data_IF_424337790705
#
_entry.id   IF_424337790705
#
_cell.length_a   1.000
_cell.length_b   1.000
_cell.length_c   1.000
_cell.angle_alpha   90.00
_cell.angle_beta   90.00
_cell.angle_gamma   90.00
#
_symmetry.space_group_name_H-M   'P 1'
#
loop_
_entity.id
_entity.type
_entity.pdbx_description
1 polymer ?
#
# COMPACT_ATOMS: atom_id res chain seq x y z
N UNK A 1 30.65 13.30 6.86
CA UNK A 1 29.45 12.60 5.55
C UNK A 1 30.15 11.15 5.12
N UNK A 2 29.19 10.03 5.55
CA UNK A 2 28.71 9.47 4.98
C UNK A 2 28.65 9.50 3.46
N UNK A 3 29.39 8.99 2.56
CA UNK A 3 29.35 9.11 1.20
C UNK A 3 27.67 7.70 0.72
N UNK A 4 27.37 8.21 -0.15
CA UNK A 4 26.05 7.33 -0.53
C UNK A 4 26.74 6.09 -1.28
N UNK A 5 26.80 4.61 -0.57
CA UNK A 5 27.13 4.05 -1.18
C UNK A 5 26.66 2.66 -1.78
N UNK A 6 25.33 2.82 -2.25
CA UNK A 6 24.02 2.03 -2.65
C UNK A 6 23.50 3.10 -3.65
N UNK A 7 23.48 2.42 -5.10
CA UNK A 7 22.58 3.30 -5.93
C UNK A 7 21.27 1.99 -6.27
N UNK A 8 21.44 1.01 -6.25
CA UNK A 8 20.91 0.16 -6.64
C UNK A 8 20.23 -0.58 -5.20
N UNK A 9 18.66 -0.62 -5.27
CA UNK A 9 18.26 -1.43 -4.08
C UNK A 9 18.12 -2.76 -4.18
N UNK A 10 19.02 -3.07 -3.06
CA UNK A 10 19.05 -4.42 -2.41
C UNK A 10 18.27 -5.10 -2.48
N UNK A 11 17.57 -6.45 -2.95
CA UNK A 11 16.63 -7.22 -2.51
C UNK A 11 16.91 -8.42 -1.65
N UNK A 12 16.24 -8.48 -0.54
CA UNK A 12 16.50 -9.90 0.23
C UNK A 12 14.66 -10.80 0.55
N UNK A 13 14.92 -11.30 0.90
CA UNK A 13 13.87 -12.63 1.23
C UNK A 13 13.69 -12.75 2.28
N UNK A 14 12.26 -12.91 3.09
CA UNK A 14 12.08 -13.52 4.14
C UNK A 14 10.79 -14.39 4.15
N UNK A 15 10.50 -15.32 4.75
CA UNK A 15 9.27 -16.07 4.88
C UNK A 15 8.48 -15.66 6.40
N UNK A 16 7.18 -14.98 6.30
CA UNK A 16 6.27 -15.45 7.03
C UNK A 16 5.24 -16.16 7.23
N UNK A 17 4.81 -17.01 8.12
CA UNK A 17 3.42 -17.96 7.53
C UNK A 17 3.25 -18.43 6.03
N UNK A 18 4.12 -18.89 5.79
CA UNK A 18 4.66 -19.31 4.80
C UNK A 18 4.16 -18.77 2.96
N UNK A 19 4.33 -17.52 3.36
CA UNK A 19 4.17 -16.25 2.31
C UNK A 19 5.64 -15.97 2.40
N UNK A 20 5.92 -15.66 1.15
CA UNK A 20 7.15 -15.03 0.49
C UNK A 20 7.06 -13.48 0.49
N UNK A 21 7.67 -12.58 1.43
CA UNK A 21 7.73 -11.48 1.42
C UNK A 21 9.16 -11.12 1.32
N UNK A 22 9.33 -9.70 0.00
CA UNK A 22 10.75 -9.18 -0.54
C UNK A 22 10.67 -7.84 0.47
N UNK A 23 11.70 -7.71 0.58
CA UNK A 23 12.50 -6.64 1.66
C UNK A 23 13.27 -5.79 0.44
N UNK A 24 12.78 -4.64 0.15
CA UNK A 24 13.75 -3.81 -0.75
C UNK A 24 14.14 -2.72 0.16
N UNK A 25 15.76 -2.94 0.44
CA UNK A 25 16.11 -1.52 0.95
C UNK A 25 16.56 -0.07 -0.05
N UNK A 26 16.08 1.04 0.16
CA UNK A 26 15.89 1.51 -0.75
C UNK A 26 17.23 2.69 -0.01
N UNK A 27 17.98 2.82 -0.74
CA UNK A 27 18.89 3.76 -0.54
C UNK A 27 18.74 5.68 -0.24
N UNK A 28 19.44 5.52 1.30
CA UNK A 28 19.08 7.07 1.34
C UNK A 28 18.70 7.91 0.68
N UNK A 29 17.67 8.55 -0.15
CA UNK A 29 16.75 9.64 0.11
C UNK A 29 17.96 10.69 -1.06
N UNK A 30 17.20 10.74 -2.19
CA UNK A 30 16.03 11.45 -2.45
C UNK A 30 16.51 13.05 -2.45
N UNK A 31 17.47 13.77 -2.10
CA UNK A 31 17.93 15.35 -2.10
C UNK A 31 18.31 15.12 -3.85
N UNK A 32 17.07 15.96 -4.57
CA UNK A 32 17.31 16.25 -5.92
C UNK A 32 16.71 15.01 -6.56
N UNK A 33 16.65 13.59 -6.22
CA UNK A 33 15.83 12.56 -7.42
C UNK A 33 14.22 12.98 -7.41
N UNK A 34 13.76 13.57 -6.49
CA UNK A 34 12.20 14.42 -7.54
C UNK A 34 12.81 15.65 -8.44
N UNK A 35 14.00 16.44 -8.86
CA UNK A 35 14.39 16.90 -9.90
C UNK A 35 14.57 15.85 -11.48
N UNK A 36 14.49 14.83 -10.82
CA UNK A 36 14.99 14.13 -11.91
C UNK A 36 16.03 13.30 -12.27
N UNK A 37 17.48 13.98 -11.86
CA UNK A 37 18.88 13.88 -12.27
C UNK A 37 19.03 12.37 -11.48
N UNK A 38 18.83 11.87 -12.80
CA UNK A 38 20.13 10.04 -12.98
C UNK A 38 19.08 9.02 -11.89
N UNK A 39 19.89 8.31 -11.49
CA UNK A 39 19.27 6.75 -11.31
C UNK A 39 17.81 7.18 -10.16
N UNK A 40 18.04 8.26 -9.72
CA UNK A 40 16.83 8.67 -9.05
C UNK A 40 15.23 8.26 -9.02
N UNK A 41 14.90 7.86 -10.79
CA UNK A 41 13.77 7.73 -10.86
C UNK A 41 13.53 6.09 -10.84
N UNK A 42 14.62 5.55 -10.64
CA UNK A 42 14.98 3.77 -10.55
C UNK A 42 13.98 3.44 -9.39
N UNK A 43 14.35 4.33 -8.04
CA UNK A 43 14.64 4.72 -6.48
C UNK A 43 13.00 4.66 -6.60
N UNK A 44 12.16 5.66 -6.98
CA UNK A 44 11.16 6.17 -7.01
C UNK A 44 10.16 5.03 -7.35
N UNK A 45 10.63 4.48 -8.45
CA UNK A 45 9.71 3.37 -9.31
C UNK A 45 9.31 2.37 -8.11
N UNK A 46 10.86 1.90 -7.59
CA UNK A 46 10.97 0.92 -6.78
C UNK A 46 9.87 1.01 -5.47
N UNK A 47 9.66 2.14 -5.26
CA UNK A 47 9.02 2.87 -3.93
C UNK A 47 7.16 2.65 -4.31
N UNK A 48 7.01 3.33 -5.78
CA UNK A 48 5.90 3.13 -6.17
C UNK A 48 5.27 1.84 -6.11
N UNK A 49 6.31 0.53 -6.07
CA UNK A 49 6.07 -1.12 -6.46
C UNK A 49 6.02 -1.42 -4.97
N UNK A 50 5.85 -0.49 -3.71
CA UNK A 50 6.02 -1.24 -2.72
C UNK A 50 4.59 -1.64 -2.09
N UNK A 51 4.20 -2.85 -1.52
CA UNK A 51 2.89 -2.54 -0.55
C UNK A 51 2.95 -1.88 1.10
N UNK A 52 3.99 -2.04 1.57
CA UNK A 52 4.32 -1.06 2.78
C UNK A 52 5.82 -0.58 2.80
N UNK A 53 5.78 0.13 3.28
CA UNK A 53 7.04 1.21 3.44
C UNK A 53 7.40 1.24 5.71
N UNK A 54 8.41 1.00 5.58
CA UNK A 54 9.57 0.78 6.87
C UNK A 54 9.84 2.22 6.82
N UNK A 55 9.45 3.18 7.94
CA UNK A 55 10.34 4.32 7.59
C UNK A 55 11.12 4.22 9.20
N UNK A 56 12.29 3.86 8.92
CA UNK A 56 13.63 3.19 10.07
C UNK A 56 14.06 4.69 10.64
N UNK A 57 13.94 5.18 12.25
CA UNK A 57 13.96 6.08 12.99
C UNK A 57 15.23 5.91 13.65
N UNK A 58 16.10 6.82 14.31
CA UNK A 58 16.42 7.22 15.47
C UNK A 58 15.64 7.35 16.72
N UNK A 59 15.59 6.59 17.48
CA UNK A 59 14.26 6.66 18.93
C UNK A 59 15.21 7.81 19.75
N UNK A 60 16.68 8.38 19.81
CA UNK A 60 17.43 9.04 20.20
C UNK A 60 17.54 10.61 19.70
N UNK A 61 16.82 10.72 18.54
CA UNK A 61 17.21 11.77 18.03
C UNK A 61 15.29 12.27 18.07
N UNK A 62 15.58 13.77 17.29
CA UNK A 62 13.83 14.78 17.40
C UNK A 62 13.27 14.12 16.27
N UNK A 63 11.41 14.42 16.17
CA UNK A 63 11.19 13.98 15.04
C UNK A 63 10.95 14.50 13.96
N UNK A 64 11.67 15.69 13.61
CA UNK A 64 12.30 16.48 12.46
C UNK A 64 12.73 14.95 11.65
N UNK A 65 13.71 14.21 12.01
CA UNK A 65 13.81 13.72 11.14
C UNK A 65 12.54 12.66 10.39
N UNK A 66 11.31 12.13 11.01
CA UNK A 66 10.03 11.70 10.47
C UNK A 66 9.52 12.60 8.95
N UNK A 67 9.40 13.87 10.00
CA UNK A 67 9.11 14.91 8.98
C UNK A 67 9.68 15.15 7.89
N UNK A 68 11.16 15.19 7.75
CA UNK A 68 11.84 15.04 6.50
C UNK A 68 11.36 13.92 5.55
N UNK A 69 11.32 12.65 6.19
CA UNK A 69 11.35 11.53 5.45
C UNK A 69 9.91 11.56 4.33
N UNK A 70 8.84 12.07 5.53
CA UNK A 70 7.54 12.06 4.51
C UNK A 70 7.28 12.95 3.87
N UNK A 71 7.68 14.24 3.95
CA UNK A 71 7.94 15.13 2.64
C UNK A 71 8.08 15.00 1.66
N UNK A 72 9.94 14.08 1.64
CA UNK A 72 9.95 13.69 0.81
C UNK A 72 9.46 12.74 -0.61
N UNK A 73 8.69 11.78 0.39
CA UNK A 73 8.12 10.85 0.03
C UNK A 73 6.58 11.68 -0.12
N UNK A 74 5.82 12.43 0.35
CA UNK A 74 5.02 12.77 -0.18
C UNK A 74 5.24 13.51 -1.34
N UNK A 75 6.67 14.45 -1.81
CA UNK A 75 7.10 14.97 -2.96
C UNK A 75 7.34 14.17 -4.11
N UNK A 76 7.61 12.35 -4.14
CA UNK A 76 7.30 12.07 -5.56
C UNK A 76 6.52 11.35 -5.29
N UNK A 77 4.90 11.54 -4.46
CA UNK A 77 3.67 11.26 -4.96
C UNK A 77 3.35 9.95 -4.29
N UNK A 78 4.18 9.71 -3.04
CA UNK A 78 3.25 8.63 -2.16
C UNK A 78 3.24 9.09 -0.71
N UNK A 79 1.74 8.50 -0.56
CA UNK A 79 0.81 9.09 0.71
C UNK A 79 1.36 7.86 1.52
N UNK A 80 1.56 8.21 2.32
CA UNK A 80 1.84 7.34 3.93
C UNK A 80 0.00 6.88 4.81
N UNK A 81 0.30 6.10 5.10
CA UNK A 81 -1.21 6.19 5.90
C UNK A 81 -2.14 6.78 5.71
N UNK A 82 -3.14 7.25 4.56
CA UNK A 82 -3.74 7.69 3.85
C UNK A 82 -4.52 7.32 2.38
N UNK A 83 -5.83 7.22 2.67
CA UNK A 83 -6.83 6.43 2.04
C UNK A 83 -7.15 7.73 0.92
N UNK A 84 -7.06 7.36 -0.25
CA UNK A 84 -7.60 8.38 -1.65
C UNK A 84 -9.03 8.76 -1.32
N UNK A 85 -9.02 9.92 -1.53
CA UNK A 85 -9.81 11.09 -1.00
C UNK A 85 -11.38 11.49 -1.67
N UNK A 86 -12.11 11.03 -0.93
CA UNK A 86 -13.17 10.90 -1.59
C UNK A 86 -14.05 12.29 -2.72
N UNK A 87 -13.68 12.38 -3.35
CA UNK A 87 -13.43 13.73 -4.77
C UNK A 87 -13.55 13.07 -6.25
N UNK A 88 -14.95 13.11 -6.44
CA UNK A 88 -15.34 13.00 -7.94
C UNK A 88 -14.68 14.21 -8.77
N UNK A 89 -13.67 13.94 -10.24
CA UNK A 89 -13.72 14.55 -10.39
C UNK A 89 -14.25 13.93 -12.53
N UNK A 90 -15.17 14.48 -13.04
CA UNK A 90 -15.40 14.34 -14.18
C UNK A 90 -15.37 15.34 -15.18
N UNK A 91 -14.40 15.25 -16.19
CA UNK A 91 -13.91 15.94 -17.31
C UNK A 91 -15.18 16.15 -18.19
N UNK A 92 -15.65 17.65 -18.66
CA UNK A 92 -16.65 17.82 -19.45
C UNK A 92 -16.03 17.71 -20.98
N UNK A 93 -16.96 18.19 -22.08
CA UNK A 93 -16.21 18.57 -23.14
C UNK A 93 -16.62 20.07 -23.04
N UNK A 94 -17.25 20.37 -22.66
CA UNK A 94 -17.90 22.19 -22.75
C UNK A 94 -18.89 22.16 -21.31
N UNK A 95 -19.39 23.32 -21.35
CA UNK A 95 -20.26 23.90 -20.24
C UNK A 95 -19.25 24.43 -19.22
N UNK A 96 -18.19 24.77 -19.18
CA UNK A 96 -17.43 25.50 -18.05
C UNK A 96 -17.31 24.29 -16.46
N UNK A 97 -17.26 24.93 -15.44
CA UNK A 97 -16.68 24.36 -14.05
C UNK A 97 -18.11 24.20 -12.86
N UNK A 98 -18.23 23.02 -12.62
CA UNK A 98 -19.31 23.06 -12.05
C UNK A 98 -18.48 22.47 -10.54
N UNK A 99 -18.46 23.13 -9.78
CA UNK A 99 -17.70 22.67 -8.03
C UNK A 99 -18.84 22.68 -6.78
N UNK A 100 -18.64 21.12 -6.61
CA UNK A 100 -20.02 21.27 -5.77
C UNK A 100 -19.80 20.69 -4.26
N UNK A 101 -19.69 21.69 -3.16
CA UNK A 101 -19.35 20.76 -1.97
C UNK A 101 -20.22 19.97 -0.89
N UNK A 102 -20.45 18.78 -0.51
CA UNK A 102 -21.09 18.00 -0.22
C UNK A 102 -21.25 18.41 1.87
N UNK A 103 -19.95 18.57 1.94
CA UNK A 103 -19.40 18.76 3.56
C UNK A 103 -19.15 20.24 3.85
N UNK A 104 -19.16 21.48 4.65
CA UNK A 104 -18.49 22.00 4.88
C UNK A 104 -16.51 21.72 4.96
N UNK A 105 -16.08 22.78 3.73
CA UNK A 105 -14.37 22.41 3.79
C UNK A 105 -14.18 23.92 3.89
N UNK A 106 -13.47 23.62 5.34
CA UNK A 106 -12.85 25.00 5.67
C UNK A 106 -11.25 25.24 5.07
N UNK A 107 -10.88 24.11 4.67
CA UNK A 107 -9.49 23.88 4.69
C UNK A 107 -9.52 24.10 2.65
N UNK A 108 -10.46 24.35 2.13
CA UNK A 108 -10.55 24.30 0.37
C UNK A 108 -11.86 25.27 0.27
N UNK A 109 -11.14 26.39 -0.83
CA UNK A 109 -11.86 27.72 -1.59
C UNK A 109 -12.34 27.40 -2.65
N UNK A 110 -13.26 27.57 -3.11
CA UNK A 110 -14.34 27.62 -4.37
C UNK A 110 -13.12 28.24 -5.44
N UNK A 111 -12.39 29.26 -4.94
CA UNK A 111 -11.62 29.66 -5.67
C UNK A 111 -10.02 29.36 -5.83
N UNK A 112 -9.25 28.41 -5.08
CA UNK A 112 -8.79 27.75 -4.97
C UNK A 112 -8.85 26.82 -5.77
N UNK A 113 -9.76 26.31 -5.52
CA UNK A 113 -10.18 25.02 -6.72
C UNK A 113 -10.13 25.37 -7.91
N UNK A 114 -10.61 25.86 -8.48
CA UNK A 114 -10.80 26.97 -9.54
C UNK A 114 -9.07 27.25 -10.21
N UNK A 115 -8.09 27.99 -9.42
CA UNK A 115 -6.87 27.99 -9.66
C UNK A 115 -6.50 27.04 -10.25
N UNK A 116 -6.50 25.95 -9.39
CA UNK A 116 -5.65 24.78 -9.48
C UNK A 116 -6.27 23.96 -10.93
N UNK A 117 -7.78 23.86 -10.97
CA UNK A 117 -7.91 23.15 -12.41
C UNK A 117 -7.51 24.45 -13.63
N UNK A 118 -7.14 25.18 -13.34
CA UNK A 118 -6.60 25.97 -14.25
C UNK A 118 -5.69 25.84 -14.63
N UNK A 119 -4.37 25.82 -13.76
CA UNK A 119 -3.24 25.61 -13.87
C UNK A 119 -3.26 24.13 -14.47
N UNK A 120 -3.68 23.06 -14.29
CA UNK A 120 -3.49 21.99 -14.89
C UNK A 120 -4.80 21.99 -16.50
N UNK A 121 -4.88 23.20 -17.07
CA UNK A 121 -5.20 23.48 -18.14
C UNK A 121 -6.89 22.95 -18.49
N UNK A 122 -7.53 22.55 -17.05
CA UNK A 122 -9.32 21.82 -17.16
C UNK A 122 -10.10 23.05 -16.79
N UNK A 123 -10.28 23.44 -18.14
CA UNK A 123 -11.74 24.37 -18.29
C UNK A 123 -13.16 24.04 -18.24
N UNK A 124 -13.06 22.28 -17.91
CA UNK A 124 -14.74 22.31 -18.04
C UNK A 124 -14.37 20.80 -17.35
N UNK A 125 -15.05 20.60 -15.96
CA UNK A 125 -15.11 19.55 -15.17
C UNK A 125 -16.05 19.78 -14.17
N UNK A 126 -17.05 18.60 -14.26
CA UNK A 126 -18.10 18.75 -12.72
C UNK A 126 -16.99 18.04 -11.40
N UNK A 127 -16.46 18.49 -10.60
CA UNK A 127 -16.05 18.23 -8.72
C UNK A 127 -17.01 18.46 -8.13
N UNK A 128 -17.56 17.21 -7.61
CA UNK A 128 -17.95 17.04 -6.32
C UNK A 128 -17.15 16.13 -4.95
N UNK A 129 -16.91 17.17 -3.79
CA UNK A 129 -16.09 17.44 -2.92
C UNK A 129 -17.28 16.40 -1.73
N UNK A 130 -16.79 15.33 -1.54
CA UNK A 130 -17.76 14.83 -0.33
C UNK A 130 -17.35 14.59 0.78
N UNK A 131 -15.82 15.18 1.23
CA UNK A 131 -15.50 15.07 2.64
C UNK A 131 -14.83 16.29 2.46
N UNK A 132 -13.84 16.50 3.80
CA UNK A 132 -13.49 18.02 4.48
C UNK A 132 -11.65 17.34 3.52
N UNK A 133 -11.40 17.79 2.95
CA UNK A 133 -9.98 17.98 1.93
C UNK A 133 -9.11 18.70 2.13
N UNK A 134 -8.07 19.21 2.10
CA UNK A 134 -7.01 20.08 1.48
C UNK A 134 -7.13 20.32 0.18
N UNK A 135 -5.84 21.35 -0.11
CA UNK A 135 -5.55 21.83 -1.45
C UNK A 135 -4.95 20.84 -2.00
N UNK A 136 -3.80 20.14 -1.24
CA UNK A 136 -3.01 19.16 -1.92
C UNK A 136 -3.62 17.97 -1.75
N UNK A 137 -4.43 17.23 -1.12
CA UNK A 137 -5.68 16.22 -1.51
C UNK A 137 -6.15 16.59 -2.88
N UNK A 138 -6.96 17.79 -3.41
CA UNK A 138 -7.02 18.32 -4.37
C UNK A 138 -6.44 17.39 -5.70
N UNK A 139 -5.30 18.29 -5.61
CA UNK A 139 -4.24 18.27 -6.32
C UNK A 139 -4.38 16.49 -6.50
N UNK A 140 -3.84 16.04 -5.73
CA UNK A 140 -3.72 14.53 -5.88
C UNK A 140 -4.58 13.67 -6.54
N UNK A 141 -5.84 14.11 -6.71
CA UNK A 141 -6.86 13.14 -7.52
C UNK A 141 -6.91 13.98 -8.79
N UNK A 142 -6.49 15.33 -8.93
CA UNK A 142 -6.45 15.90 -10.26
C UNK A 142 -5.16 15.27 -11.49
N UNK A 143 -4.04 14.86 -10.23
CA UNK A 143 -3.13 14.04 -11.18
C UNK A 143 -2.92 12.80 -11.40
N UNK A 144 -3.54 12.26 -10.40
CA UNK A 144 -4.13 10.59 -10.98
C UNK A 144 -2.93 9.75 -10.32
N UNK A 145 -1.13 10.49 -10.70
CA UNK A 145 -0.75 9.48 -10.27
C UNK A 145 0.02 9.65 -9.13
N UNK A 146 -0.90 8.42 -7.57
CA UNK A 146 -0.69 8.77 -6.38
C UNK A 146 -0.71 8.02 -6.18
N UNK A 147 0.77 7.11 -5.18
CA UNK A 147 0.18 5.77 -4.37
C UNK A 147 0.24 6.14 -3.15
N UNK A 148 -1.38 5.28 -2.70
CA UNK A 148 -1.41 5.65 -1.24
C UNK A 148 -0.68 4.04 -0.62
N UNK A 149 0.01 4.04 0.28
CA UNK A 149 0.63 3.11 0.67
C UNK A 149 0.89 3.07 2.12
N UNK A 150 0.35 1.63 2.94
CA UNK A 150 0.75 1.56 4.45
C UNK A 150 1.99 1.82 4.76
N UNK A 151 2.29 2.12 6.41
CA UNK A 151 3.59 2.69 6.42
C UNK A 151 3.77 2.66 7.70
N UNK A 152 4.88 1.63 8.41
CA UNK A 152 5.47 1.54 9.36
C UNK A 152 6.20 2.43 10.05
N UNK A 153 6.19 3.08 10.98
CA UNK A 153 7.25 3.93 11.78
C UNK A 153 8.16 3.09 12.85
N UNK A 154 9.83 2.59 12.36
CA UNK A 154 10.42 2.00 13.25
C UNK A 154 10.84 2.48 13.82
N UNK A 155 11.40 3.06 15.30
CA UNK A 155 12.09 3.34 16.08
C UNK A 155 13.22 2.45 16.82
N UNK A 156 14.55 2.32 16.10
CA UNK A 156 15.43 2.31 16.49
C UNK A 156 16.19 2.82 17.49
N UNK A 157 16.93 1.50 18.32
CA UNK A 157 18.34 1.86 19.58
C UNK A 157 17.37 2.42 20.63
N UNK A 158 16.38 1.84 20.82
CA UNK A 158 15.90 2.08 22.27
C UNK A 158 16.25 1.54 23.79
N UNK A 159 17.61 0.73 23.11
CA UNK A 159 18.47 0.56 24.03
C UNK A 159 18.99 1.59 24.70
N UNK A 160 19.25 2.70 24.27
CA UNK A 160 19.80 4.01 24.86
C UNK A 160 18.83 5.03 25.41
N UNK A 161 17.61 4.15 25.51
CA UNK A 161 15.99 5.04 26.00
C UNK A 161 15.65 4.81 27.45
N UNK A 162 15.03 5.50 28.24
CA UNK A 162 14.63 5.03 29.66
C UNK A 162 12.83 4.11 29.02
N UNK A 163 12.68 3.39 29.95
CA UNK A 163 11.48 2.69 29.86
C UNK A 163 10.27 4.22 29.56
N UNK A 164 10.10 4.94 30.40
CA UNK A 164 8.99 5.95 30.27
C UNK A 164 9.27 6.50 28.41
N UNK A 165 9.82 6.98 28.33
CA UNK A 165 10.34 7.44 26.78
C UNK A 165 10.03 6.05 26.09
N UNK A 166 10.36 4.80 25.64
CA UNK A 166 9.78 3.65 25.51
C UNK A 166 8.51 3.42 24.85
N UNK A 167 8.25 3.53 26.52
CA UNK A 167 6.01 3.35 26.32
C UNK A 167 5.61 4.51 25.41
N UNK A 168 6.19 5.75 25.72
CA UNK A 168 5.39 6.95 24.70
C UNK A 168 5.69 6.66 23.29
N UNK A 169 6.77 6.33 22.70
CA UNK A 169 6.91 5.83 21.85
C UNK A 169 5.91 4.81 21.29
N UNK A 170 5.91 3.85 21.63
CA UNK A 170 5.54 2.69 21.43
C UNK A 170 3.87 2.82 21.25
N UNK A 171 3.27 3.95 22.25
CA UNK A 171 1.82 4.31 21.96
C UNK A 171 1.11 5.03 20.73
N UNK A 172 2.40 5.42 20.34
CA UNK A 172 2.33 6.61 18.44
C UNK A 172 1.47 5.47 17.61
N UNK A 173 0.80 6.20 16.81
CA UNK A 173 0.00 5.62 15.74
C UNK A 173 1.52 5.12 14.95
N UNK A 174 0.55 3.69 14.24
CA UNK A 174 1.85 3.38 13.31
C UNK A 174 3.68 2.48 13.94
N UNK A 175 3.66 3.37 14.92
CA UNK A 175 5.20 2.78 15.86
C UNK A 175 5.52 1.61 16.02
N UNK A 176 6.70 1.29 15.64
CA UNK A 176 7.36 -0.18 16.06
C UNK A 176 8.25 0.37 17.20
N UNK A 177 9.35 -0.04 17.94
CA UNK A 177 10.08 0.27 18.50
C UNK A 177 11.21 -1.12 18.98
N UNK A 178 12.01 -1.02 18.36
CA UNK A 178 13.31 -1.72 18.04
C UNK A 178 14.25 -1.56 18.44
N UNK A 179 15.40 -2.43 18.65
CA UNK A 179 16.58 -2.42 19.29
C UNK A 179 17.47 -3.60 18.11
N UNK A 180 18.03 -2.98 17.22
CA UNK A 180 18.99 -4.03 16.32
C UNK A 180 20.25 -4.60 16.80
N UNK A 181 20.70 -3.57 17.37
CA UNK A 181 22.17 -4.38 18.93
C UNK A 181 21.69 -5.55 19.48
N UNK A 182 20.93 -5.44 20.00
CA UNK A 182 20.25 -6.24 21.43
C UNK A 182 19.32 -7.46 21.02
N UNK A 183 19.02 -7.16 19.24
CA UNK A 183 17.69 -8.25 18.93
C UNK A 183 16.41 -8.11 19.60
N UNK A 184 15.86 -6.58 19.94
CA UNK A 184 14.84 -6.43 21.04
C UNK A 184 13.71 -6.59 19.94
N UNK A 185 12.15 -6.81 19.93
CA UNK A 185 11.55 -6.13 19.52
C UNK A 185 11.21 -7.00 17.93
N UNK A 186 11.66 -7.73 17.60
CA UNK A 186 12.01 -8.14 16.37
C UNK A 186 10.67 -8.63 15.52
N UNK A 187 10.78 -10.01 16.32
CA UNK A 187 9.33 -10.83 15.92
C UNK A 187 7.91 -9.86 16.34
N UNK A 188 8.03 -8.68 16.85
CA UNK A 188 6.88 -7.96 16.73
C UNK A 188 6.75 -7.34 15.92
N UNK A 189 7.71 -6.80 14.95
CA UNK A 189 7.74 -6.25 14.11
C UNK A 189 7.32 -7.08 13.01
N UNK A 190 8.09 -8.18 13.35
CA UNK A 190 7.55 -9.17 11.60
C UNK A 190 6.24 -9.43 11.59
N UNK A 191 5.65 -9.80 12.96
CA UNK A 191 3.76 -9.64 13.36
C UNK A 191 3.43 -8.33 12.49
N UNK A 192 3.62 -7.30 13.02
CA UNK A 192 3.14 -6.08 12.43
C UNK A 192 3.25 -6.21 11.13
N UNK A 193 4.45 -6.06 10.30
CA UNK A 193 4.25 -6.22 8.92
C UNK A 193 3.36 -6.92 8.39
N UNK A 194 3.63 -8.25 8.86
CA UNK A 194 2.27 -9.49 8.53
C UNK A 194 0.96 -8.34 8.69
N UNK A 195 0.52 -7.80 9.43
CA UNK A 195 -1.14 -7.79 10.00
C UNK A 195 -1.30 -6.27 9.16
N UNK A 196 -0.36 -5.61 8.52
CA UNK A 196 -0.36 -4.47 7.83
C UNK A 196 -0.39 -4.31 6.34
N UNK A 197 0.16 -5.79 6.22
CA UNK A 197 0.54 -5.74 4.74
C UNK A 197 -0.93 -6.25 4.34
N UNK A 198 -1.79 -7.00 5.10
CA UNK A 198 -3.48 -7.64 5.04
C UNK A 198 -3.06 -8.73 3.66
N UNK A 199 -2.23 -9.85 4.13
CA UNK A 199 -2.05 -10.45 3.40
C UNK A 199 -3.32 -11.57 3.36
N UNK A 200 -3.38 -11.79 2.51
CA UNK A 200 -4.78 -13.75 2.14
C UNK A 200 -3.77 -14.32 1.36
N UNK A 201 -3.94 -15.65 2.01
CA UNK A 201 -2.89 -16.56 1.64
C UNK A 201 -4.44 -17.99 1.04
N UNK A 202 -4.16 -18.18 -0.09
CA UNK A 202 -5.36 -18.76 -0.90
C UNK A 202 -4.40 -20.32 -1.42
N UNK A 203 -4.71 -21.48 -0.92
CA UNK A 203 -4.39 -22.73 -1.28
C UNK A 203 -4.65 -23.78 -2.27
N UNK A 204 -4.09 -24.04 -2.70
CA UNK A 204 -4.67 -25.03 -4.25
C UNK A 204 -4.95 -26.20 -4.36
N UNK A 205 -5.84 -26.63 -4.93
CA UNK A 205 -5.85 -28.53 -4.56
C UNK A 205 -6.32 -28.81 -6.15
N UNK A 206 -5.68 -29.63 -6.57
CA UNK A 206 -6.23 -30.34 -7.48
C UNK A 206 -6.81 -31.21 -7.26
N UNK A 207 -7.62 -32.00 -8.15
CA UNK A 207 -8.80 -32.90 -7.93
C UNK A 207 -8.15 -34.43 -7.90
N UNK A 208 -8.82 -34.80 -6.97
CA UNK A 208 -8.51 -35.97 -6.63
C UNK A 208 -7.10 -36.13 -5.92
N UNK A 209 -6.92 -34.70 -5.33
CA UNK A 209 -5.60 -34.69 -4.47
C UNK A 209 -6.17 -33.98 -3.59
N UNK A 210 -5.35 -34.22 -2.07
CA UNK A 210 -5.03 -33.19 -1.05
C UNK A 210 -4.75 -31.63 -1.50
N UNK A 211 -5.46 -30.60 -0.95
CA UNK A 211 -4.63 -29.16 -0.81
C UNK A 211 -3.09 -29.42 -0.85
N UNK A 212 -2.36 -28.26 -1.20
CA UNK A 212 -1.30 -28.05 -1.33
C UNK A 212 -0.87 -26.83 -0.05
N UNK A 213 -0.05 -27.29 1.06
CA UNK A 213 0.00 -26.27 1.78
C UNK A 213 1.16 -25.33 2.13
N UNK A 214 2.04 -25.66 1.21
CA UNK A 214 3.32 -25.52 0.87
C UNK A 214 3.54 -24.30 0.54
N UNK A 215 3.01 -24.23 -0.85
CA UNK A 215 3.21 -23.17 -2.33
C UNK A 215 1.53 -22.52 -1.93
N UNK A 216 1.01 -21.11 -1.05
CA UNK A 216 0.01 -20.62 -1.02
C UNK A 216 0.30 -19.68 -2.52
N UNK A 217 -0.87 -19.19 -2.64
CA UNK A 217 -1.36 -17.88 -3.67
C UNK A 217 -1.58 -16.98 -2.46
N UNK A 218 -0.43 -16.02 -3.03
CA UNK A 218 -0.29 -14.75 -1.74
C UNK A 218 -1.31 -13.60 -2.71
N UNK A 219 -1.89 -13.26 -1.81
CA UNK A 219 -2.56 -11.70 -2.52
C UNK A 219 -2.94 -10.67 -1.29
N UNK A 220 -3.01 -9.61 -1.94
CA UNK A 220 -2.94 -8.39 -1.06
C UNK A 220 -4.03 -7.46 -1.71
N UNK A 221 -4.91 -6.49 -0.44
CA UNK A 221 -5.67 -5.77 -0.91
C UNK A 221 -4.87 -4.77 -1.88
N UNK A 222 -3.89 -4.48 -1.52
CA UNK A 222 -3.22 -2.82 -2.39
C UNK A 222 -2.46 -3.47 -3.55
N UNK A 223 -2.94 -4.77 -4.36
CA UNK A 223 -2.64 -5.45 -5.38
C UNK A 223 -4.04 -5.67 -6.35
N UNK A 224 -5.14 -5.75 -5.82
CA UNK A 224 -6.21 -5.87 -6.28
C UNK A 224 -7.51 -6.05 -5.19
N UNK A 225 -8.63 -6.11 -5.52
CA UNK A 225 -9.61 -7.08 -4.52
C UNK A 225 -9.05 -8.85 -4.90
N UNK A 226 -9.37 -9.14 -3.09
CA UNK A 226 -8.57 -10.58 -2.55
C UNK A 226 -10.26 -11.56 -3.42
N UNK A 227 -10.27 -11.57 -4.94
CA UNK A 227 -11.26 -12.70 -5.47
C UNK A 227 -11.18 -13.44 -6.23
N UNK A 228 -11.74 -14.83 -6.65
CA UNK A 228 -11.24 -15.62 -7.67
C UNK A 228 -10.51 -15.07 -8.91
N UNK A 229 -11.22 -14.55 -9.72
CA UNK A 229 -10.63 -13.99 -10.68
C UNK A 229 -9.09 -13.38 -10.49
N UNK A 230 -8.33 -12.79 -9.18
CA UNK A 230 -7.28 -11.92 -9.05
C UNK A 230 -6.51 -13.44 -8.43
N UNK A 231 -6.94 -14.61 -7.89
CA UNK A 231 -5.88 -15.82 -7.82
C UNK A 231 -5.75 -16.72 -8.96
N UNK A 232 -6.82 -16.59 -9.59
CA UNK A 232 -6.73 -17.45 -10.71
C UNK A 232 -5.90 -16.51 -11.95
N UNK A 233 -5.64 -15.58 -11.53
CA UNK A 233 -5.31 -14.76 -12.90
C UNK A 233 -3.49 -14.78 -12.30
N UNK A 234 -3.26 -14.84 -10.97
CA UNK A 234 -2.05 -14.72 -10.09
C UNK A 234 -1.26 -16.18 -10.50
N UNK A 235 -1.86 -17.12 -10.78
CA UNK A 235 -1.78 -18.92 -11.26
C UNK A 235 -1.28 -18.92 -12.80
N UNK A 236 -2.10 -18.70 -13.48
CA UNK A 236 -1.70 -18.49 -15.01
C UNK A 236 -3.02 -17.30 -15.53
N UNK A 237 -2.32 -16.49 -16.54
CA UNK A 237 -3.76 -15.62 -16.96
C UNK A 237 -4.38 -16.43 -18.09
N UNK A 238 -4.42 -17.79 -18.68
CA UNK A 238 -4.95 -18.16 -19.99
C UNK A 238 -5.80 -18.88 -18.94
N UNK A 239 -6.02 -19.55 -17.66
CA UNK A 239 -6.83 -19.73 -16.77
C UNK A 239 -7.48 -19.21 -16.78
N UNK A 240 -8.32 -18.07 -16.81
CA UNK A 240 -9.44 -17.51 -16.75
C UNK A 240 -10.25 -17.65 -18.13
N UNK A 241 -9.46 -17.78 -19.04
CA UNK A 241 -10.36 -18.14 -20.57
C UNK A 241 -10.94 -19.46 -20.81
N UNK A 242 -10.48 -20.05 -19.91
CA UNK A 242 -11.21 -21.86 -19.99
C UNK A 242 -11.92 -21.26 -18.59
N UNK A 243 -12.47 -20.70 -17.66
CA UNK A 243 -12.59 -20.86 -16.07
C UNK A 243 -14.45 -20.95 -16.59
N UNK A 244 -14.52 -22.41 -15.56
CA UNK A 244 -16.16 -22.50 -16.01
C UNK A 244 -16.52 -22.45 -14.49
N UNK A 245 -16.29 -22.67 -13.06
CA UNK A 245 -16.65 -21.94 -11.70
C UNK A 245 -15.37 -23.04 -10.95
N UNK A 246 -14.91 -22.73 -9.79
CA UNK A 246 -14.38 -22.57 -8.55
C UNK A 246 -14.99 -23.21 -7.48
N UNK A 247 -14.21 -24.78 -6.69
CA UNK A 247 -15.13 -24.67 -5.41
C UNK A 247 -13.93 -24.30 -4.26
N UNK A 248 -14.85 -23.60 -3.22
CA UNK A 248 -14.29 -22.58 -2.19
C UNK A 248 -14.15 -23.86 -0.89
N UNK A 249 -13.31 -24.14 0.05
CA UNK A 249 -13.51 -24.73 1.31
C UNK A 249 -13.21 -23.18 1.96
N UNK A 250 -13.73 -23.04 2.93
CA UNK A 250 -12.80 -21.71 3.89
C UNK A 250 -13.91 -21.09 4.73
N UNK A 251 -13.65 -19.46 5.22
CA UNK A 251 -14.08 -19.12 5.71
C UNK A 251 -15.76 -18.08 5.19
N UNK A 252 -14.53 -17.88 3.73
CA UNK A 252 -15.44 -17.08 2.79
C UNK A 252 -16.62 -18.05 2.28
N UNK A 253 -16.48 -19.22 2.14
CA UNK A 253 -17.99 -20.14 1.75
C UNK A 253 -18.63 -20.13 2.76
N UNK A 254 -20.36 -19.98 2.50
CA UNK A 254 -20.98 -20.46 3.34
C UNK A 254 -21.59 -21.98 4.24
N UNK A 255 -20.91 -22.53 2.61
CA UNK A 255 -21.35 -24.52 2.48
C UNK A 255 -19.51 -24.85 2.52
N UNK A 256 -19.31 -25.90 2.97
CA UNK A 256 -17.84 -26.48 2.09
C UNK A 256 -18.19 -27.52 1.86
N UNK A 257 -18.23 -27.72 0.16
CA UNK A 257 -17.59 -26.79 -0.88
C UNK A 257 -18.68 -26.00 -0.95
N UNK A 258 -18.52 -24.96 -1.49
CA UNK A 258 -18.99 -23.80 -1.96
C UNK A 258 -19.12 -23.39 -3.72
N UNK A 259 -19.97 -23.51 -4.55
CA UNK A 259 -19.63 -23.60 -6.06
C UNK A 259 -19.98 -21.90 -6.12
N UNK A 260 -18.62 -21.12 -5.72
CA UNK A 260 -18.11 -19.99 -6.78
C UNK A 260 -17.95 -19.57 -7.92
N UNK A 261 -18.67 -18.28 -8.56
CA UNK A 261 -17.70 -17.68 -9.25
C UNK A 261 -16.65 -16.68 -9.54
N UNK A 262 -16.54 -16.01 -10.51
CA UNK A 262 -14.99 -14.93 -10.76
C UNK A 262 -15.00 -13.66 -9.58
N UNK A 263 -16.16 -13.16 -8.96
CA UNK A 263 -16.16 -12.51 -8.63
C UNK A 263 -16.52 -12.75 -6.69
N UNK A 264 -16.76 -13.54 -6.74
CA UNK A 264 -16.20 -14.22 -5.21
C UNK A 264 -15.03 -13.69 -4.22
N UNK A 265 -15.17 -13.03 -3.08
CA UNK A 265 -13.79 -12.90 -2.51
C UNK A 265 -13.82 -14.10 -1.59
N UNK A 266 -12.10 -14.21 -1.87
CA UNK A 266 -11.34 -15.38 -0.74
C UNK A 266 -10.99 -14.40 0.67
N UNK A 267 -10.90 -15.44 1.47
CA UNK A 267 -10.68 -15.08 2.47
C UNK A 267 -9.24 -15.90 3.08
N UNK A 268 -8.57 -15.16 4.15
CA UNK A 268 -6.86 -16.17 4.42
C UNK A 268 -7.15 -17.26 4.98
N UNK A 269 -6.66 -18.63 4.43
CA UNK A 269 -6.43 -19.69 4.58
C UNK A 269 -7.58 -20.57 3.82
N UNK A 270 -8.53 -20.07 2.79
CA UNK A 270 -9.39 -20.26 1.93
C UNK A 270 -8.48 -21.48 0.81
N UNK A 271 -8.97 -22.64 0.12
CA UNK A 271 -8.83 -23.88 -0.48
C UNK A 271 -9.86 -23.88 -1.38
N UNK A 272 -8.82 -23.34 -2.71
CA UNK A 272 -9.26 -23.62 -3.94
C UNK A 272 -9.14 -24.01 -4.94
N UNK A 273 -10.44 -24.78 -5.29
CA UNK A 273 -10.39 -25.69 -6.49
C UNK A 273 -11.13 -25.40 -7.97
N UNK A 274 -10.09 -25.10 -9.23
CA UNK A 274 -10.60 -24.64 -9.84
C UNK A 274 -10.78 -25.94 -11.38
N UNK A 275 -12.09 -25.19 -11.69
CA UNK A 275 -12.77 -26.19 -12.73
C UNK A 275 -12.54 -25.83 -14.29
N UNK A 276 -12.06 -26.40 -15.12
CA UNK A 276 -11.85 -25.54 -16.76
C UNK A 276 -13.19 -25.99 -17.35
N UNK A 277 -13.68 -25.21 -18.48
CA UNK A 277 -14.65 -25.57 -19.57
C UNK A 277 -13.47 -26.50 -20.55
N UNK A 278 -14.68 -27.75 -21.02
CA UNK A 278 -14.18 -28.67 -21.63
C UNK A 278 -14.29 -28.56 -23.32
#
# INVERSE_FOLDING_TARGET
AYEFTTLCCQPSVFYVNNAKIQLLDLPGIIEGAAEGRGRGRQVIAVAHSCDLILVVLDATKDDRQQQLLVRELEAVGIRLNKRPPNISLRVKKGGGLTVNFTVPCPRLNLKTVQQILQEYKIFNADVVIREDCSADDFIDVVEGNRKYVRCIYVYNKVDMLPLDEIDKIARRPYSVVISSSALWNLEQLKERIWEELGISRVYTKKKGQFPDFEDPVVMTEQRGPCTVETAVSMIHKELLKDFKFALVWGSSAKHSPQHVGLSHRLADEDVLQIFKRI
#
